data_IF_630702974065
#
_entry.id   IF_630702974065
#
_cell.length_a   1.000
_cell.length_b   1.000
_cell.length_c   1.000
_cell.angle_alpha   90.00
_cell.angle_beta   90.00
_cell.angle_gamma   90.00
#
_symmetry.space_group_name_H-M   'P 1'
#
loop_
_entity.id
_entity.type
_entity.pdbx_description
1 polymer ?
#
# COMPACT_ATOMS: atom_id res chain seq x y z
N UNK A 1 -20.94 45.59 23.48
CA UNK A 1 -21.26 44.56 22.39
C UNK A 1 -20.72 45.18 21.12
N UNK A 2 -19.58 44.73 20.76
CA UNK A 2 -18.70 44.53 20.03
C UNK A 2 -17.97 43.89 19.77
N UNK A 3 -17.62 43.02 18.05
CA UNK A 3 -17.39 41.69 17.25
C UNK A 3 -15.98 41.92 17.69
N UNK A 4 -15.57 40.37 17.92
CA UNK A 4 -14.02 39.88 17.46
C UNK A 4 -14.00 40.02 15.95
N UNK A 5 -13.13 40.19 15.40
CA UNK A 5 -12.48 40.87 13.86
C UNK A 5 -11.58 39.93 13.93
N UNK A 6 -11.57 38.79 13.35
CA UNK A 6 -10.83 37.81 12.72
C UNK A 6 -9.68 38.60 11.79
N UNK A 7 -8.53 38.96 12.40
CA UNK A 7 -7.21 39.22 11.43
C UNK A 7 -6.59 37.73 11.00
N UNK A 8 -7.27 37.86 9.50
CA UNK A 8 -6.66 36.58 8.39
C UNK A 8 -5.41 38.29 8.10
N UNK A 9 -4.01 37.64 8.49
CA UNK A 9 -3.20 37.67 8.07
C UNK A 9 -2.33 37.46 6.60
N UNK A 10 -3.22 37.76 5.63
CA UNK A 10 -2.31 37.59 4.12
C UNK A 10 -1.00 38.11 3.97
N UNK A 11 -0.13 37.08 3.67
CA UNK A 11 1.43 38.04 3.57
C UNK A 11 1.43 37.66 2.03
N UNK A 12 1.51 38.12 0.74
CA UNK A 12 1.79 38.36 -0.40
C UNK A 12 3.10 38.03 -1.04
N UNK A 13 3.45 37.24 -1.77
CA UNK A 13 4.34 37.35 -3.06
C UNK A 13 6.17 36.92 -3.17
N UNK A 14 6.31 35.76 -2.89
CA UNK A 14 7.24 36.08 -3.71
C UNK A 14 7.44 34.80 -4.41
N UNK A 15 7.08 34.33 -5.49
CA UNK A 15 6.85 33.24 -6.49
C UNK A 15 5.68 32.33 -6.77
N UNK A 16 4.88 32.88 -8.07
CA UNK A 16 3.87 31.81 -8.17
C UNK A 16 4.39 30.68 -8.65
N UNK A 17 4.42 29.94 -7.78
CA UNK A 17 4.27 28.29 -8.24
C UNK A 17 2.38 27.96 -7.24
N UNK A 18 1.77 27.84 -7.92
CA UNK A 18 0.59 27.54 -7.02
C UNK A 18 0.81 26.28 -6.64
N UNK A 19 1.13 26.34 -5.55
CA UNK A 19 1.36 25.01 -4.58
C UNK A 19 0.20 23.93 -4.50
N UNK A 20 -0.86 23.89 -5.25
CA UNK A 20 -2.76 23.55 -5.52
C UNK A 20 -2.59 22.47 -4.73
N UNK A 21 -1.42 21.46 -4.69
CA UNK A 21 -1.40 20.10 -3.42
C UNK A 21 -0.99 20.30 -2.04
N UNK A 22 -0.80 20.96 -1.70
CA UNK A 22 -0.45 20.71 -0.19
C UNK A 22 -1.44 22.17 0.70
N UNK A 23 -2.17 22.68 0.17
CA UNK A 23 -3.52 23.16 0.92
C UNK A 23 -4.52 21.85 1.56
N UNK A 24 -4.63 22.07 3.01
CA UNK A 24 -5.83 21.35 3.67
C UNK A 24 -4.79 19.91 4.96
N UNK A 25 -3.55 19.91 4.37
CA UNK A 25 -2.68 19.25 5.59
C UNK A 25 -2.67 19.82 6.64
N UNK A 26 -3.34 18.62 7.56
CA UNK A 26 -3.63 18.80 9.04
C UNK A 26 -2.15 17.85 9.61
N UNK A 27 -1.61 18.72 10.62
CA UNK A 27 -0.63 17.72 11.05
C UNK A 27 -0.55 17.34 12.72
N UNK A 28 0.29 16.51 13.23
CA UNK A 28 0.41 16.49 14.68
C UNK A 28 0.68 17.86 15.68
N UNK A 29 -0.02 17.26 16.50
CA UNK A 29 0.26 18.43 17.92
C UNK A 29 1.43 17.89 18.68
N UNK A 30 2.46 18.34 18.98
CA UNK A 30 3.13 18.16 20.20
C UNK A 30 2.78 18.22 21.49
N UNK A 31 2.53 17.76 22.69
CA UNK A 31 2.36 18.44 23.86
C UNK A 31 2.14 19.75 24.26
N UNK A 32 3.08 20.81 23.88
CA UNK A 32 2.83 21.87 24.23
C UNK A 32 2.27 22.90 23.39
N UNK A 33 1.35 22.26 22.12
CA UNK A 33 0.51 22.66 21.64
C UNK A 33 0.90 23.52 20.26
N UNK A 34 2.29 23.07 19.72
CA UNK A 34 2.80 23.47 18.68
C UNK A 34 2.48 21.97 17.25
N UNK A 35 2.73 22.18 16.39
CA UNK A 35 2.41 21.73 15.40
C UNK A 35 3.58 20.68 14.92
N UNK A 36 3.61 19.62 15.03
CA UNK A 36 4.75 18.38 14.68
C UNK A 36 4.61 18.82 12.93
N UNK A 37 5.02 19.05 12.14
CA UNK A 37 4.94 19.16 10.74
C UNK A 37 5.61 18.32 9.97
N UNK A 38 6.44 17.48 10.63
CA UNK A 38 7.17 16.05 10.01
C UNK A 38 5.70 14.83 9.76
N UNK A 39 4.86 14.85 10.62
CA UNK A 39 3.68 13.87 10.79
C UNK A 39 2.62 14.33 9.73
N UNK A 40 1.73 14.13 8.72
CA UNK A 40 0.15 14.46 8.63
C UNK A 40 -0.15 13.74 9.07
N UNK A 41 -1.63 14.11 9.60
CA UNK A 41 -2.66 13.13 10.75
C UNK A 41 -3.80 13.06 10.29
N UNK A 42 -4.04 14.28 9.18
CA UNK A 42 -5.30 14.27 8.80
C UNK A 42 -4.92 15.02 6.98
N UNK A 43 -6.18 15.15 6.12
CA UNK A 43 -6.59 16.16 4.90
C UNK A 43 -8.06 16.94 5.03
N UNK A 44 -8.02 17.89 4.84
CA UNK A 44 -9.41 18.49 4.74
C UNK A 44 -9.52 19.00 3.60
N UNK A 45 -7.79 19.06 2.16
CA UNK A 45 -8.38 20.24 1.30
C UNK A 45 -9.29 19.33 0.38
N UNK A 46 -9.30 20.62 -0.78
CA UNK A 46 -10.34 20.21 -1.78
C UNK A 46 -9.71 19.22 -3.01
N UNK A 47 -8.93 19.52 -3.10
CA UNK A 47 -7.62 19.26 -4.32
C UNK A 47 -7.85 17.44 -4.18
N UNK A 48 -7.70 16.76 -5.54
CA UNK A 48 -7.65 15.45 -5.81
C UNK A 48 -6.59 15.11 -5.91
N UNK A 49 -5.63 16.08 -6.19
CA UNK A 49 -3.95 16.02 -6.90
C UNK A 49 -3.10 16.62 -5.46
N UNK A 50 -2.71 15.87 -4.20
CA UNK A 50 -1.68 16.33 -2.89
C UNK A 50 -0.29 16.00 -3.46
N UNK A 51 -0.03 17.06 -3.30
CA UNK A 51 1.66 16.94 -3.06
C UNK A 51 2.21 17.17 -1.55
N UNK A 52 3.07 15.89 -1.14
CA UNK A 52 3.10 16.13 0.23
C UNK A 52 4.49 16.67 0.45
N UNK A 53 4.83 17.71 1.54
CA UNK A 53 5.67 18.40 1.68
C UNK A 53 6.95 17.77 1.87
N UNK A 54 8.30 17.97 1.27
CA UNK A 54 9.91 17.07 1.44
C UNK A 54 9.91 17.28 3.25
N UNK A 55 9.27 18.00 4.14
CA UNK A 55 9.70 17.63 5.41
C UNK A 55 9.13 16.79 6.59
N UNK A 56 7.99 16.45 5.41
CA UNK A 56 6.86 15.43 6.37
C UNK A 56 8.31 13.65 6.20
N UNK A 57 7.99 13.35 7.50
CA UNK A 57 8.76 11.94 7.94
C UNK A 57 7.34 11.04 7.34
N UNK A 58 5.97 11.00 8.01
CA UNK A 58 5.11 10.75 8.36
C UNK A 58 3.57 10.63 7.73
N UNK A 59 3.00 9.92 7.14
CA UNK A 59 1.92 9.80 6.64
C UNK A 59 1.23 9.07 7.36
N UNK A 60 -0.12 9.61 8.89
CA UNK A 60 -0.36 8.49 9.51
C UNK A 60 -1.64 8.16 9.30
N UNK A 61 -2.31 7.43 10.16
CA UNK A 61 -3.52 7.00 10.42
C UNK A 61 -4.57 7.23 9.38
N UNK A 62 -5.12 6.66 8.55
CA UNK A 62 -6.04 6.99 7.93
C UNK A 62 -6.23 8.70 7.20
N UNK A 63 -4.57 9.22 6.97
CA UNK A 63 -4.67 10.90 6.81
C UNK A 63 -5.01 11.21 5.49
N UNK A 64 -5.38 10.39 4.44
CA UNK A 64 -5.86 10.81 3.48
C UNK A 64 -7.00 9.25 2.76
N UNK A 65 -7.86 9.10 3.78
CA UNK A 65 -9.32 7.89 3.33
C UNK A 65 -10.12 8.60 3.16
N UNK A 66 -10.32 7.93 1.99
CA UNK A 66 -11.92 8.76 1.43
C UNK A 66 -11.49 10.20 0.89
N UNK A 67 -10.83 10.81 0.16
CA UNK A 67 -10.34 12.05 -0.23
C UNK A 67 -10.85 12.39 -2.49
N UNK A 68 -11.08 10.56 -2.56
CA UNK A 68 -11.08 10.73 -3.85
C UNK A 68 -9.87 11.20 -4.67
N UNK A 69 -8.97 10.83 -4.28
CA UNK A 69 -7.67 12.07 -4.70
C UNK A 69 -7.43 10.56 -5.64
N UNK A 70 -7.06 11.58 -7.33
CA UNK A 70 -6.74 10.54 -8.10
C UNK A 70 -4.57 10.77 -8.36
N UNK A 71 -4.10 11.60 -7.71
CA UNK A 71 -2.43 11.61 -7.45
C UNK A 71 -2.23 11.68 -5.82
N UNK A 72 -1.35 11.31 -5.50
CA UNK A 72 -0.06 12.06 -5.06
C UNK A 72 1.02 11.98 -4.65
N UNK A 73 1.84 12.71 -4.71
CA UNK A 73 3.69 12.99 -4.96
C UNK A 73 4.10 13.02 -3.12
N UNK A 74 4.43 11.39 -3.28
CA UNK A 74 5.20 11.31 -2.00
C UNK A 74 6.52 11.87 -2.03
N UNK A 75 7.68 12.43 -0.79
CA UNK A 75 8.68 12.71 -1.07
C UNK A 75 9.62 11.54 -0.25
N UNK A 76 11.19 11.64 -0.91
CA UNK A 76 11.80 10.74 -0.37
C UNK A 76 12.23 11.13 1.17
N UNK A 77 11.41 12.20 2.06
CA UNK A 77 11.65 12.06 3.29
C UNK A 77 10.95 11.60 4.01
N UNK A 78 9.93 10.83 2.91
CA UNK A 78 8.71 9.70 4.29
C UNK A 78 9.44 8.56 4.24
N UNK A 79 9.30 8.02 5.51
CA UNK A 79 9.62 7.05 6.15
C UNK A 79 8.84 5.75 6.28
N UNK A 80 7.57 6.03 6.63
CA UNK A 80 6.35 5.82 7.10
C UNK A 80 4.84 6.04 6.85
N UNK A 81 3.98 5.07 6.14
CA UNK A 81 3.00 5.23 5.85
C UNK A 81 2.13 4.25 6.46
N UNK A 82 1.57 5.09 7.59
CA UNK A 82 -0.18 4.47 8.24
C UNK A 82 -0.86 3.59 7.71
N UNK A 83 -1.38 2.77 8.90
CA UNK A 83 -2.57 2.19 8.74
C UNK A 83 -3.89 2.72 7.80
N UNK A 84 -4.31 2.41 6.68
CA UNK A 84 -5.53 3.21 5.70
C UNK A 84 -5.41 4.39 5.24
N UNK A 85 -3.91 4.78 5.49
CA UNK A 85 -3.69 6.04 4.58
C UNK A 85 -4.01 7.00 3.70
N UNK A 86 -4.00 6.17 2.84
CA UNK A 86 -4.49 6.19 1.25
C UNK A 86 -5.73 5.18 1.15
N UNK A 87 -6.97 4.93 1.82
CA UNK A 87 -7.79 3.57 1.48
C UNK A 87 -9.26 4.45 0.75
N UNK A 88 -9.47 3.77 0.13
CA UNK A 88 -10.55 4.42 -0.39
C UNK A 88 -10.71 5.57 -1.59
N UNK A 89 -9.39 5.75 -2.25
CA UNK A 89 -9.13 6.46 -2.91
C UNK A 89 -9.24 6.22 -4.62
N UNK A 90 -9.01 7.43 -5.77
CA UNK A 90 -8.97 6.95 -6.95
C UNK A 90 -7.73 7.07 -7.72
N UNK A 91 -6.48 6.59 -6.86
CA UNK A 91 -5.25 6.64 -6.90
C UNK A 91 -5.01 6.02 -8.27
N UNK A 92 -4.54 6.39 -9.53
CA UNK A 92 -4.09 5.42 -10.70
C UNK A 92 -2.59 4.71 -10.73
N UNK A 93 -1.77 5.36 -10.07
CA UNK A 93 -0.27 5.75 -10.07
C UNK A 93 0.22 5.95 -8.87
N UNK A 94 1.21 5.18 -8.19
CA UNK A 94 1.39 6.18 -6.54
C UNK A 94 3.42 5.73 -6.61
N UNK A 95 4.28 6.61 -6.82
CA UNK A 95 5.20 6.63 -6.51
C UNK A 95 5.90 6.23 -5.28
N UNK A 96 5.91 4.76 -4.50
CA UNK A 96 6.65 4.93 -2.86
C UNK A 96 8.19 4.88 -3.17
N UNK A 97 8.47 5.89 -2.20
CA UNK A 97 10.37 6.35 -2.16
C UNK A 97 10.52 4.94 -1.39
N UNK A 98 12.11 4.64 -1.57
CA UNK A 98 12.84 4.10 -1.40
C UNK A 98 12.99 4.00 0.01
N UNK A 99 12.85 4.94 0.70
CA UNK A 99 12.78 5.61 1.64
C UNK A 99 11.82 5.02 3.06
N UNK A 100 10.61 4.76 2.61
CA UNK A 100 9.54 4.04 2.79
C UNK A 100 10.00 2.57 3.48
N UNK A 101 10.44 2.54 5.03
CA UNK A 101 10.42 1.55 5.45
C UNK A 101 9.21 0.94 6.32
N UNK A 102 8.32 1.22 6.35
CA UNK A 102 6.53 0.41 6.39
C UNK A 102 5.85 1.05 5.60
N UNK A 103 4.52 0.42 5.32
CA UNK A 103 3.37 0.58 4.80
C UNK A 103 2.97 -0.10 5.49
N UNK A 104 1.71 0.67 6.09
CA UNK A 104 0.62 0.08 7.06
C UNK A 104 -0.22 -0.92 6.25
N UNK A 105 -1.43 -1.62 7.50
CA UNK A 105 -2.51 -2.13 7.20
C UNK A 105 -3.26 -1.38 6.59
N UNK A 106 -3.85 -2.29 5.17
CA UNK A 106 -4.71 -1.61 3.99
C UNK A 106 -4.31 -0.07 3.54
N UNK A 107 -3.22 0.65 3.89
CA UNK A 107 -2.76 1.84 3.44
C UNK A 107 -2.86 2.00 1.94
N UNK A 108 -3.00 1.45 1.01
CA UNK A 108 -3.20 1.26 -0.15
C UNK A 108 -4.45 0.83 -0.82
N UNK A 109 -5.23 0.51 -0.04
CA UNK A 109 -6.56 -0.67 -0.93
C UNK A 109 -7.71 0.16 -0.99
N UNK A 110 -8.42 -0.23 -1.85
CA UNK A 110 -9.33 0.16 -2.80
C UNK A 110 -9.10 1.48 -3.42
N UNK A 111 -8.35 1.65 -4.74
CA UNK A 111 -7.74 2.14 -5.44
C UNK A 111 -7.94 2.04 -6.93
N UNK A 112 -7.25 2.32 -7.60
CA UNK A 112 -7.09 2.73 -9.07
C UNK A 112 -5.86 1.90 -9.54
N UNK A 113 -4.94 1.41 -9.05
CA UNK A 113 -3.83 1.59 -9.10
C UNK A 113 -3.43 0.26 -9.74
N UNK A 114 -2.49 0.76 -11.09
CA UNK A 114 -2.28 -0.46 -12.51
C UNK A 114 -1.06 -0.94 -11.77
N UNK A 115 0.26 -0.37 -11.04
CA UNK A 115 1.22 -0.29 -10.96
C UNK A 115 1.65 0.17 -9.65
N UNK A 116 2.61 -1.02 -8.92
CA UNK A 116 3.18 -0.15 -7.73
C UNK A 116 4.50 -0.59 -7.76
N UNK A 117 5.31 0.36 -7.27
CA UNK A 117 6.72 -0.10 -6.75
C UNK A 117 6.71 -0.71 -5.61
N UNK A 118 6.91 -1.37 -4.67
CA UNK A 118 7.47 -1.67 -3.49
C UNK A 118 8.95 -1.28 -3.20
N UNK A 119 8.77 -0.61 -2.50
CA UNK A 119 10.25 -0.14 -1.68
C UNK A 119 10.89 -1.36 -1.20
N UNK A 120 12.35 -1.12 -1.59
CA UNK A 120 13.35 -2.60 -1.29
C UNK A 120 13.76 -2.57 0.65
N UNK A 121 13.29 -1.54 0.75
CA UNK A 121 13.39 -1.31 2.17
C UNK A 121 12.38 -2.33 3.36
N UNK A 122 10.87 -2.67 2.39
CA UNK A 122 10.21 -3.34 3.18
C UNK A 122 10.83 -4.80 3.55
N UNK A 123 10.35 -5.36 4.70
CA UNK A 123 10.74 -6.58 5.15
C UNK A 123 9.22 -7.58 5.30
N UNK A 124 7.78 -6.53 5.18
CA UNK A 124 7.00 -7.01 5.21
C UNK A 124 5.87 -6.65 4.15
N UNK A 125 4.75 -6.92 3.43
CA UNK A 125 4.08 -6.66 2.96
C UNK A 125 2.52 -7.02 3.58
N UNK A 126 2.32 -5.87 4.20
CA UNK A 126 1.25 -5.71 5.59
C UNK A 126 -0.02 -6.48 4.77
N UNK A 127 -1.18 -6.40 5.98
CA UNK A 127 -2.60 -6.96 5.95
C UNK A 127 -3.47 -5.72 4.80
N UNK A 128 -3.94 -6.52 3.68
CA UNK A 128 -4.58 -5.98 2.61
C UNK A 128 -3.44 -4.48 1.86
N UNK A 129 -2.41 -4.25 2.40
CA UNK A 129 -1.73 -2.81 1.91
C UNK A 129 -2.26 -2.60 0.75
N UNK A 130 -2.47 -3.48 -0.95
CA UNK A 130 -2.54 -3.35 -2.08
C UNK A 130 -3.86 -4.20 -2.34
N UNK A 131 -4.83 -4.24 -1.17
CA UNK A 131 -5.96 -5.23 -1.62
C UNK A 131 -7.09 -4.01 -2.77
N UNK A 132 -7.53 -5.05 -3.79
CA UNK A 132 -8.77 -4.22 -4.22
C UNK A 132 -8.08 -2.77 -5.14
N UNK A 133 -7.33 -3.28 -6.30
CA UNK A 133 -6.88 -2.62 -6.92
C UNK A 133 -6.52 -2.92 -8.23
N UNK A 134 -6.20 -2.14 -9.76
CA UNK A 134 -5.98 -2.78 -10.92
C UNK A 134 -4.88 -2.98 -11.00
N UNK A 135 -3.67 -3.54 -10.10
CA UNK A 135 -2.57 -3.93 -10.80
C UNK A 135 -2.76 -5.29 -11.39
N UNK A 136 -1.97 -5.18 -12.47
CA UNK A 136 -1.52 -5.99 -13.19
C UNK A 136 0.11 -7.09 -13.40
N UNK A 137 0.53 -6.34 -12.79
CA UNK A 137 1.78 -7.03 -12.37
C UNK A 137 2.38 -6.84 -10.76
N UNK A 138 3.55 -7.21 -9.80
CA UNK A 138 3.69 -6.73 -8.92
C UNK A 138 5.01 -7.50 -8.77
N UNK A 139 6.36 -6.73 -8.58
CA UNK A 139 7.61 -6.77 -8.37
C UNK A 139 7.63 -7.34 -6.99
N UNK A 140 7.65 -7.90 -6.12
CA UNK A 140 8.19 -8.02 -4.44
C UNK A 140 9.92 -8.14 -4.43
N UNK A 141 9.89 -7.26 -3.62
CA UNK A 141 11.95 -7.19 -3.22
C UNK A 141 11.73 -8.71 -2.56
N UNK A 142 13.63 -8.67 -2.72
CA UNK A 142 14.01 -9.63 -2.11
C UNK A 142 14.07 -9.46 -0.49
N UNK A 143 13.87 -8.48 0.08
CA UNK A 143 13.98 -8.35 1.67
C UNK A 143 12.67 -8.02 2.08
N UNK A 144 11.63 -8.98 1.26
CA UNK A 144 9.98 -9.26 2.08
C UNK A 144 10.49 -10.45 2.61
N UNK A 145 9.79 -10.88 3.19
CA UNK A 145 9.73 -12.13 4.41
C UNK A 145 8.49 -12.26 4.23
N UNK A 146 7.43 -11.89 4.61
CA UNK A 146 6.20 -12.26 4.34
C UNK A 146 5.43 -10.88 3.88
N UNK A 147 4.29 -11.90 3.47
CA UNK A 147 3.48 -11.78 2.55
C UNK A 147 1.78 -11.78 3.00
N UNK A 148 1.31 -10.44 3.83
CA UNK A 148 0.34 -10.42 4.51
C UNK A 148 -1.16 -11.26 4.30
N UNK A 149 -2.14 -11.00 5.27
CA UNK A 149 -3.28 -11.43 4.80
C UNK A 149 -4.16 -10.24 3.98
N UNK A 150 -4.80 -11.07 2.55
CA UNK A 150 -4.99 -10.03 1.41
C UNK A 150 -4.05 -9.10 1.00
N UNK A 151 -2.55 -9.33 1.18
CA UNK A 151 -1.85 -7.62 0.53
C UNK A 151 -2.46 -7.58 -1.05
N UNK A 152 -2.76 -8.42 -1.69
CA UNK A 152 -2.92 -8.26 -3.22
C UNK A 152 -4.50 -9.29 -3.37
N UNK A 153 -5.67 -9.17 -2.73
CA UNK A 153 -6.48 -9.30 -3.04
C UNK A 153 -7.28 -8.40 -3.94
N UNK A 154 -8.14 -9.30 -4.51
CA UNK A 154 -8.79 -8.80 -5.37
C UNK A 154 -8.79 -7.79 -6.25
N UNK A 155 -7.32 -8.21 -7.08
CA UNK A 155 -6.37 -7.50 -8.73
C UNK A 155 -6.26 -7.91 -9.96
N UNK A 156 -5.83 -7.76 -10.78
CA UNK A 156 -5.96 -7.63 -11.91
C UNK A 156 -4.47 -8.93 -12.36
N UNK A 157 -3.97 -9.59 -11.10
CA UNK A 157 -2.28 -9.93 -11.38
C UNK A 157 -2.15 -11.00 -12.42
N UNK A 158 -1.74 -10.88 -13.90
CA UNK A 158 -1.53 -12.20 -14.37
C UNK A 158 -0.33 -13.15 -14.42
N UNK A 159 0.40 -12.08 -13.63
CA UNK A 159 1.74 -13.03 -13.22
C UNK A 159 2.29 -12.57 -11.58
N UNK A 160 3.08 -13.03 -11.15
CA UNK A 160 3.44 -12.74 -9.70
C UNK A 160 5.12 -13.48 -9.30
N UNK A 161 6.33 -12.84 -9.34
CA UNK A 161 7.45 -13.21 -8.76
C UNK A 161 7.17 -13.06 -7.27
N UNK A 162 7.29 -14.14 -6.84
CA UNK A 162 7.64 -14.04 -4.99
C UNK A 162 9.16 -14.71 -4.81
N UNK A 163 10.10 -13.56 -3.99
CA UNK A 163 11.43 -13.92 -3.86
C UNK A 163 11.75 -14.77 -3.19
N UNK A 164 12.82 -15.90 -2.92
CA UNK A 164 13.32 -16.61 -2.20
C UNK A 164 13.51 -16.29 -0.62
N UNK A 165 13.11 -14.88 -0.24
CA UNK A 165 13.31 -13.99 1.00
C UNK A 165 11.99 -14.64 1.94
N UNK A 166 10.61 -15.14 1.00
CA UNK A 166 9.56 -15.16 1.57
C UNK A 166 9.11 -16.52 2.26
N UNK A 167 8.78 -16.85 3.25
CA UNK A 167 8.61 -17.80 3.97
C UNK A 167 7.19 -18.16 4.41
N UNK A 168 6.44 -17.27 4.35
CA UNK A 168 4.99 -17.31 4.56
C UNK A 168 4.10 -16.23 3.64
N UNK A 169 2.84 -16.95 3.35
CA UNK A 169 2.22 -16.41 2.28
C UNK A 169 0.29 -16.28 3.20
N UNK A 170 0.13 -15.28 3.71
CA UNK A 170 -1.09 -14.84 4.39
C UNK A 170 -2.71 -15.42 3.46
N UNK A 171 -3.20 -15.73 4.41
CA UNK A 171 -4.75 -15.85 4.04
C UNK A 171 -5.29 -14.70 2.81
N UNK A 172 -6.12 -15.31 1.85
CA UNK A 172 -6.49 -14.39 0.64
C UNK A 172 -5.13 -13.59 -0.07
N UNK A 173 -4.35 -13.68 0.32
CA UNK A 173 -2.68 -12.94 -0.23
C UNK A 173 -3.26 -12.88 -1.68
N UNK A 174 -3.08 -13.66 -2.48
CA UNK A 174 -3.08 -13.47 -4.04
C UNK A 174 -4.41 -13.58 -4.23
N UNK A 175 -5.84 -13.76 -3.68
CA UNK A 175 -7.19 -14.59 -3.99
C UNK A 175 -7.93 -13.22 -5.01
N UNK A 176 -8.87 -14.06 -6.07
CA UNK A 176 -9.46 -13.25 -6.56
C UNK A 176 -8.59 -12.28 -8.00
N UNK A 177 -7.33 -13.41 -8.45
CA UNK A 177 -6.41 -12.12 -9.41
C UNK A 177 -6.34 -13.08 -10.39
N UNK A 178 -5.87 -12.74 -11.50
CA UNK A 178 -5.87 -13.17 -12.96
C UNK A 178 -4.48 -14.63 -13.35
N UNK A 179 -3.79 -14.90 -12.39
CA UNK A 179 -2.77 -15.93 -12.22
C UNK A 179 -2.91 -16.36 -13.03
N UNK A 180 -2.41 -16.79 -14.59
CA UNK A 180 -2.08 -18.42 -15.01
C UNK A 180 -0.99 -19.36 -14.59
N UNK A 181 -0.05 -18.70 -14.34
CA UNK A 181 1.31 -19.78 -13.10
C UNK A 181 1.74 -19.00 -12.04
N UNK A 182 2.14 -19.75 -11.10
CA UNK A 182 2.91 -19.05 -10.14
C UNK A 182 4.10 -19.96 -9.73
N UNK A 183 4.85 -19.41 -9.36
CA UNK A 183 6.44 -20.28 -8.99
C UNK A 183 6.65 -20.10 -7.37
N UNK A 184 6.17 -21.09 -6.49
CA UNK A 184 6.75 -20.85 -5.20
C UNK A 184 7.86 -21.25 -4.89
N UNK A 185 8.44 -20.33 -4.11
CA UNK A 185 10.26 -20.61 -3.81
C UNK A 185 9.86 -21.31 -2.31
N UNK A 186 11.62 -22.31 -2.75
CA UNK A 186 11.70 -23.22 -2.16
C UNK A 186 11.95 -22.87 -0.16
N UNK A 187 11.86 -21.48 -0.26
CA UNK A 187 11.70 -20.60 1.46
C UNK A 187 10.75 -20.73 1.71
N UNK A 188 9.13 -21.10 0.58
CA UNK A 188 8.26 -21.10 1.55
C UNK A 188 7.65 -22.68 2.45
N UNK A 189 7.08 -21.88 3.69
CA UNK A 189 7.02 -22.95 4.10
C UNK A 189 5.65 -23.23 4.67
N UNK A 190 5.17 -22.48 4.30
CA UNK A 190 3.55 -21.92 4.78
C UNK A 190 2.39 -21.28 3.53
N UNK A 191 1.59 -21.79 3.12
CA UNK A 191 0.70 -21.13 2.08
C UNK A 191 -0.38 -21.59 2.78
N UNK A 192 -0.91 -20.22 3.52
CA UNK A 192 -2.58 -19.83 4.48
C UNK A 192 -3.51 -20.17 3.11
N UNK A 193 -4.52 -20.11 4.12
CA UNK A 193 -6.44 -20.32 3.66
C UNK A 193 -6.87 -19.56 2.45
N UNK A 194 -7.45 -19.99 1.19
CA UNK A 194 -7.55 -19.45 -0.09
C UNK A 194 -6.46 -18.68 -0.34
N UNK A 195 -5.40 -18.57 0.05
CA UNK A 195 -3.69 -17.47 -0.68
C UNK A 195 -4.61 -17.30 -2.11
N UNK A 196 -4.37 -18.48 -2.95
CA UNK A 196 -4.77 -18.20 -4.27
C UNK A 196 -5.75 -18.51 -5.33
N UNK A 197 -6.92 -18.60 -3.94
CA UNK A 197 -8.30 -18.79 -4.48
C UNK A 197 -8.89 -17.84 -5.58
N UNK A 198 -9.51 -18.41 -6.76
CA UNK A 198 -9.86 -17.38 -7.45
C UNK A 198 -9.03 -16.87 -8.41
N UNK A 199 -8.48 -17.69 -8.43
CA UNK A 199 -7.30 -17.70 -10.09
C UNK A 199 -7.43 -18.54 -10.95
N UNK A 200 -6.81 -18.21 -12.14
CA UNK A 200 -7.09 -19.18 -13.60
C UNK A 200 -5.72 -20.40 -13.52
N UNK A 201 -5.03 -20.87 -12.77
CA UNK A 201 -4.28 -21.74 -12.12
C UNK A 201 -4.89 -22.83 -12.58
N UNK A 202 -3.75 -24.10 -13.18
CA UNK A 202 -4.40 -25.29 -14.11
C UNK A 202 -3.12 -26.06 -13.25
N UNK A 203 -2.27 -25.88 -13.09
CA UNK A 203 -1.41 -26.51 -11.91
C UNK A 203 -0.25 -25.73 -11.13
N UNK A 204 0.23 -26.06 -10.41
CA UNK A 204 1.08 -25.14 -9.47
C UNK A 204 2.14 -25.79 -8.87
N UNK A 205 3.51 -25.87 -9.12
CA UNK A 205 5.13 -26.51 -8.38
C UNK A 205 4.80 -25.74 -6.99
N UNK A 206 4.89 -26.91 -6.03
CA UNK A 206 4.99 -26.70 -4.53
C UNK A 206 6.35 -27.34 -3.79
N UNK A 207 7.29 -26.68 -2.97
CA UNK A 207 8.59 -27.14 -2.80
C UNK A 207 7.94 -28.25 -1.61
N UNK A 208 8.69 -28.87 -1.39
CA UNK A 208 8.67 -29.70 -0.15
C UNK A 208 9.11 -29.24 1.25
N UNK A 209 9.57 -27.69 0.79
CA UNK A 209 9.80 -27.33 2.07
C UNK A 209 8.32 -26.18 2.44
N UNK A 210 7.10 -26.62 1.71
CA UNK A 210 5.87 -26.45 2.44
C UNK A 210 5.24 -27.60 3.17
N UNK A 211 5.14 -27.25 4.16
CA UNK A 211 4.56 -28.11 5.30
C UNK A 211 3.06 -27.81 5.73
N UNK A 212 2.70 -26.10 5.60
CA UNK A 212 0.96 -26.22 5.74
C UNK A 212 0.73 -25.47 4.54
N UNK A 213 -0.45 -26.34 3.90
CA UNK A 213 -1.35 -25.56 3.09
C UNK A 213 -2.33 -25.43 3.30
N UNK A 214 -3.15 -24.29 3.34
CA UNK A 214 -4.29 -23.68 4.06
C UNK A 214 -5.60 -24.45 3.64
N UNK A 215 -7.04 -24.60 3.69
CA UNK A 215 -8.16 -25.06 3.47
C UNK A 215 -8.58 -23.95 1.92
N UNK A 216 -9.07 -24.42 0.90
CA UNK A 216 -8.91 -23.56 -0.06
C UNK A 216 -7.67 -22.89 -1.04
N UNK A 217 -6.78 -23.40 -0.43
CA UNK A 217 -5.55 -21.90 -0.74
C UNK A 217 -4.93 -22.13 -2.58
N UNK A 218 -5.70 -23.69 -3.02
CA UNK A 218 -6.12 -23.26 -4.78
C UNK A 218 -7.23 -23.84 -4.70
N UNK A 219 -7.85 -23.59 -5.72
CA UNK A 219 -9.31 -24.23 -6.35
C UNK A 219 -9.01 -25.35 -6.75
N UNK A 220 -9.92 -26.61 -6.24
CA UNK A 220 -10.18 -27.79 -6.19
C UNK A 220 -9.92 -28.11 -7.67
N UNK A 221 -9.94 -27.51 -8.79
CA UNK A 221 -9.55 -28.45 -10.51
C UNK A 221 -7.88 -27.64 -10.69
N UNK A 222 -7.13 -27.39 -9.42
CA UNK A 222 -5.71 -26.93 -9.65
C UNK A 222 -4.62 -28.26 -9.37
N UNK A 223 -3.80 -28.79 -10.38
CA UNK A 223 -3.24 -29.86 -10.14
C UNK A 223 -1.91 -29.42 -9.21
N UNK A 224 -1.50 -30.04 -7.92
CA UNK A 224 -0.62 -29.81 -7.54
C UNK A 224 0.50 -30.84 -7.08
N UNK A 225 1.52 -30.41 -7.93
CA UNK A 225 2.68 -31.03 -7.78
C UNK A 225 4.18 -31.03 -6.91
N UNK A 226 4.37 -31.94 -6.11
CA UNK A 226 5.47 -31.46 -5.10
C UNK A 226 6.79 -32.01 -5.77
N UNK A 227 7.81 -30.98 -5.61
CA UNK A 227 9.34 -30.70 -6.01
C UNK A 227 10.34 -30.52 -5.05
#
# INVERSE_FOLDING_TARGET
MFKYLFLITSFLLLGCQNNLGTEGLEYAKNPDGSYDKTIIVNYVGKEKNVIIPDYVTEIGYGAFRDYELTSVSIPNSVTEIGDYAFVYNQLTSVTIPDSVTKIGVWAFAVNQLTSVTIPDSLTKIEEGAFRGNELTSVTIPDSVTEIGEGAFYSNQLTSVTIPNSVTEIGDYAFRGNELTSVTIPDSVTKIRGWAFSGNKLTSVSIPNSVTEIGDGAFNDSVKIERR
#
